data_IF_967940382434
#
_entry.id   IF_967940382434
#
_cell.length_a   1.000
_cell.length_b   1.000
_cell.length_c   1.000
_cell.angle_alpha   90.00
_cell.angle_beta   90.00
_cell.angle_gamma   90.00
#
_symmetry.space_group_name_H-M   'P 1'
#
loop_
_entity.id
_entity.type
_entity.pdbx_description
1 polymer ?
#
# COMPACT_ATOMS: atom_id res chain seq x y z
N UNK A 1 -4.02 -38.38 -44.68
CA UNK A 1 -3.69 -40.06 -43.97
C UNK A 1 -3.18 -39.66 -42.52
N UNK A 2 -2.33 -38.63 -42.08
CA UNK A 2 -1.33 -38.68 -41.01
C UNK A 2 -1.82 -37.86 -39.93
N UNK A 3 -3.01 -36.97 -40.10
CA UNK A 3 -4.12 -35.99 -39.49
C UNK A 3 -4.95 -36.62 -38.49
N UNK A 4 -5.60 -37.99 -39.09
CA UNK A 4 -6.71 -38.90 -38.42
C UNK A 4 -6.33 -39.70 -37.55
N UNK A 5 -5.06 -39.96 -37.52
CA UNK A 5 -3.82 -40.66 -36.93
C UNK A 5 -3.44 -40.29 -35.47
N UNK A 6 -3.44 -39.00 -35.62
CA UNK A 6 -2.91 -37.99 -34.48
C UNK A 6 -4.14 -37.75 -33.84
N UNK A 7 -5.57 -37.08 -34.22
CA UNK A 7 -6.66 -36.86 -33.52
C UNK A 7 -7.10 -38.51 -33.16
N UNK A 8 -6.86 -39.66 -33.78
CA UNK A 8 -7.18 -40.55 -32.68
C UNK A 8 -6.54 -40.93 -31.32
N UNK A 9 -5.05 -40.70 -32.24
CA UNK A 9 -4.25 -40.99 -30.92
C UNK A 9 -4.44 -39.83 -29.58
N UNK A 10 -4.87 -38.72 -29.53
CA UNK A 10 -5.19 -37.91 -28.36
C UNK A 10 -6.61 -38.01 -28.13
N UNK A 11 -7.67 -38.94 -28.99
CA UNK A 11 -9.12 -39.68 -28.35
C UNK A 11 -8.53 -40.78 -27.18
N UNK A 12 -7.41 -41.34 -27.41
CA UNK A 12 -7.31 -42.87 -26.79
C UNK A 12 -6.35 -42.14 -25.08
N UNK A 13 -5.65 -41.38 -25.43
CA UNK A 13 -4.77 -40.75 -24.18
C UNK A 13 -5.90 -40.07 -23.31
N UNK A 14 -6.78 -39.20 -23.84
CA UNK A 14 -8.04 -38.68 -23.46
C UNK A 14 -8.82 -39.42 -22.59
N UNK A 15 -8.92 -40.32 -22.92
CA UNK A 15 -9.75 -41.84 -22.66
C UNK A 15 -8.60 -42.42 -21.62
N UNK A 16 -8.13 -42.49 -21.44
CA UNK A 16 -7.13 -43.16 -20.38
C UNK A 16 -6.99 -42.11 -18.92
N UNK A 17 -6.97 -41.25 -19.35
CA UNK A 17 -7.34 -40.07 -18.19
C UNK A 17 -8.34 -39.62 -17.49
N UNK A 18 -9.46 -40.03 -18.35
CA UNK A 18 -10.70 -40.09 -18.10
C UNK A 18 -11.17 -40.94 -17.23
N UNK A 19 -10.65 -42.39 -17.66
CA UNK A 19 -10.78 -43.56 -17.05
C UNK A 19 -9.92 -44.03 -15.91
N UNK A 20 -9.16 -42.99 -15.59
CA UNK A 20 -7.91 -43.68 -14.39
C UNK A 20 -8.14 -42.21 -13.47
N UNK A 21 -9.32 -41.37 -13.58
CA UNK A 21 -9.49 -40.55 -12.18
C UNK A 21 -11.20 -41.21 -11.66
N UNK A 22 -11.60 -42.29 -12.47
CA UNK A 22 -12.67 -42.99 -11.48
C UNK A 22 -12.52 -43.66 -10.60
N UNK A 23 -10.91 -43.94 -9.28
CA UNK A 23 -11.00 -44.86 -8.78
C UNK A 23 -10.56 -43.91 -7.09
N UNK A 24 -10.82 -42.98 -7.20
CA UNK A 24 -11.04 -42.39 -5.74
C UNK A 24 -12.52 -42.31 -4.92
N UNK A 25 -12.98 -42.85 -4.57
CA UNK A 25 -14.62 -42.67 -4.10
C UNK A 25 -14.48 -41.53 -3.09
N UNK A 26 -14.80 -40.50 -4.04
CA UNK A 26 -15.37 -39.53 -2.73
C UNK A 26 -15.83 -40.11 -1.49
N UNK A 27 -15.66 -39.30 -0.02
CA UNK A 27 -15.56 -39.96 0.94
C UNK A 27 -17.33 -39.48 1.20
N UNK A 28 -18.29 -40.07 1.92
CA UNK A 28 -19.88 -40.60 2.06
C UNK A 28 -20.14 -39.12 2.58
N UNK A 29 -19.42 -37.94 3.48
CA UNK A 29 -19.56 -37.05 3.73
C UNK A 29 -19.70 -35.86 2.75
N UNK A 30 -19.12 -35.71 1.06
CA UNK A 30 -19.32 -35.17 0.55
C UNK A 30 -20.11 -35.01 0.09
N UNK A 31 -21.28 -35.96 -0.32
CA UNK A 31 -21.94 -36.81 -1.09
C UNK A 31 -23.34 -35.83 -0.22
N UNK A 32 -23.37 -35.92 0.66
CA UNK A 32 -24.03 -35.90 1.91
C UNK A 32 -24.25 -33.98 1.86
N UNK A 33 -23.62 -33.40 1.81
CA UNK A 33 -22.79 -32.07 1.74
C UNK A 33 -24.09 -31.38 0.51
N UNK A 34 -23.24 -32.17 -0.80
CA UNK A 34 -24.15 -31.58 -2.19
C UNK A 34 -25.78 -32.12 -1.79
N UNK A 35 -26.08 -32.87 -1.22
CA UNK A 35 -27.64 -33.48 -1.30
C UNK A 35 -27.76 -32.28 -0.47
N UNK A 36 -27.60 -31.51 0.36
CA UNK A 36 -27.99 -30.43 1.35
C UNK A 36 -27.82 -28.96 0.54
N UNK A 37 -26.96 -28.83 -0.38
CA UNK A 37 -27.05 -27.67 -1.51
C UNK A 37 -28.56 -27.28 -1.81
N UNK A 38 -29.32 -26.39 -1.83
CA UNK A 38 -30.65 -26.17 -2.79
C UNK A 38 -30.25 -25.70 -4.38
N UNK A 39 -31.12 -26.61 -4.71
CA UNK A 39 -30.62 -26.37 -6.71
C UNK A 39 -30.72 -25.17 -7.04
N UNK A 40 -29.46 -24.71 -7.65
CA UNK A 40 -29.29 -23.13 -8.00
C UNK A 40 -29.80 -23.16 -9.13
N UNK A 41 -31.45 -23.38 -9.30
CA UNK A 41 -32.38 -23.12 -10.61
C UNK A 41 -33.42 -22.83 -10.22
N UNK A 42 -34.13 -22.08 -9.40
CA UNK A 42 -35.12 -21.12 -8.72
C UNK A 42 -34.67 -20.02 -8.21
N UNK A 43 -34.13 -19.06 -9.14
CA UNK A 43 -34.51 -18.18 -8.83
C UNK A 43 -36.07 -17.53 -8.53
N UNK A 44 -36.40 -17.15 -7.25
CA UNK A 44 -37.37 -16.29 -6.52
C UNK A 44 -36.99 -14.53 -6.39
N UNK A 45 -37.58 -13.81 -7.49
CA UNK A 45 -37.08 -12.46 -7.39
C UNK A 45 -38.05 -11.48 -5.90
N UNK A 46 -38.01 -12.13 -4.87
CA UNK A 46 -38.63 -11.67 -4.26
C UNK A 46 -37.62 -11.47 -2.85
N UNK A 47 -37.22 -10.28 -2.03
CA UNK A 47 -36.63 -9.89 -1.17
C UNK A 47 -34.97 -9.10 -1.62
N UNK A 48 -34.60 -8.45 -2.65
CA UNK A 48 -34.08 -7.37 -2.86
C UNK A 48 -34.57 -6.06 -2.26
N UNK A 49 -34.55 -6.23 -1.20
CA UNK A 49 -34.74 -4.87 -0.17
C UNK A 49 -33.10 -4.65 0.91
N UNK A 50 -32.19 -3.88 -0.77
CA UNK A 50 -31.42 -3.43 -0.43
C UNK A 50 -31.38 -1.73 0.13
N UNK A 51 -31.87 -1.97 1.27
CA UNK A 51 -32.12 -0.45 2.39
C UNK A 51 -31.60 -1.09 3.65
N UNK A 52 -31.37 -2.25 4.22
CA UNK A 52 -31.16 -2.46 6.03
C UNK A 52 -29.95 -3.23 5.92
N UNK A 53 -28.61 -3.26 4.96
CA UNK A 53 -27.59 -4.07 4.58
C UNK A 53 -26.40 -3.89 5.25
N UNK A 54 -26.29 -2.60 6.06
CA UNK A 54 -25.15 -2.23 6.47
C UNK A 54 -24.75 -3.32 8.02
N UNK A 55 -25.68 -3.15 8.70
CA UNK A 55 -25.65 -3.78 10.25
C UNK A 55 -25.26 -5.03 10.51
N UNK A 56 -25.17 -5.98 9.28
CA UNK A 56 -24.98 -7.44 9.66
C UNK A 56 -23.55 -7.41 8.67
N UNK A 57 -23.23 -6.76 7.90
CA UNK A 57 -22.30 -7.16 7.05
C UNK A 57 -21.14 -6.33 8.19
N UNK A 58 -21.23 -5.04 8.95
CA UNK A 58 -20.27 -4.63 9.82
C UNK A 58 -19.99 -5.72 10.96
N UNK A 59 -21.38 -6.17 11.64
CA UNK A 59 -20.81 -7.08 12.57
C UNK A 59 -19.82 -8.50 12.17
N UNK A 60 -20.13 -8.88 11.37
CA UNK A 60 -19.77 -10.17 10.45
C UNK A 60 -17.72 -9.32 10.22
N UNK A 61 -18.33 -8.49 9.78
CA UNK A 61 -16.54 -7.88 9.37
C UNK A 61 -15.58 -7.49 10.60
N UNK A 62 -16.25 -6.81 11.15
CA UNK A 62 -15.72 -7.22 13.40
C UNK A 62 -15.65 -8.29 14.04
N UNK A 63 -16.36 -9.15 13.66
CA UNK A 63 -16.00 -10.61 13.98
C UNK A 63 -14.68 -11.27 13.03
N UNK A 64 -15.02 -10.79 11.96
CA UNK A 64 -13.50 -11.40 10.81
C UNK A 64 -11.76 -10.39 11.74
N UNK A 65 -12.50 -9.30 11.64
CA UNK A 65 -11.27 -8.60 12.40
C UNK A 65 -10.73 -9.19 14.08
N UNK A 66 -12.02 -9.25 15.25
CA UNK A 66 -11.16 -9.58 16.13
C UNK A 66 -11.28 -11.25 16.28
N UNK A 67 -11.85 -12.10 15.32
CA UNK A 67 -11.16 -13.73 15.59
C UNK A 67 -9.67 -13.28 14.61
N UNK A 68 -9.37 -12.56 13.61
CA UNK A 68 -7.90 -12.15 13.32
C UNK A 68 -7.12 -11.44 14.66
N UNK A 69 -6.79 -10.82 15.38
CA UNK A 69 -6.48 -10.51 16.29
C UNK A 69 -6.44 -11.25 17.46
N UNK A 70 -7.28 -12.58 17.54
CA UNK A 70 -7.47 -13.35 18.65
C UNK A 70 -6.18 -14.53 17.75
N UNK A 71 -6.61 -15.05 16.93
CA UNK A 71 -5.47 -16.04 16.47
C UNK A 71 -4.15 -15.13 15.94
N UNK A 72 -3.79 -13.95 15.83
CA UNK A 72 -2.40 -13.40 15.91
C UNK A 72 -2.09 -13.03 17.31
N UNK A 73 -2.15 -13.01 18.12
CA UNK A 73 -2.42 -13.70 19.79
C UNK A 73 -2.40 -14.10 20.67
N UNK A 74 -1.98 -15.11 19.33
CA UNK A 74 -2.22 -16.93 19.75
C UNK A 74 -3.72 -17.44 20.63
N UNK A 75 -4.92 -16.60 20.75
CA UNK A 75 -5.56 -16.71 21.21
C UNK A 75 -6.55 -17.96 20.64
N UNK A 76 -6.62 -19.02 20.57
CA UNK A 76 -7.58 -19.82 19.92
C UNK A 76 -9.27 -19.95 20.26
N UNK A 77 -9.91 -19.83 19.64
CA UNK A 77 -11.23 -19.24 20.32
C UNK A 77 -11.72 -20.77 20.55
N UNK A 78 -12.72 -21.21 22.27
CA UNK A 78 -13.24 -22.00 22.39
C UNK A 78 -14.69 -21.86 21.31
N UNK A 79 -14.97 -22.60 20.46
CA UNK A 79 -15.78 -23.18 19.89
C UNK A 79 -15.76 -22.50 18.52
N UNK A 80 -16.99 -23.10 17.39
CA UNK A 80 -17.16 -23.41 15.81
C UNK A 80 -17.47 -21.81 15.62
N UNK A 81 -16.46 -21.38 15.14
CA UNK A 81 -16.17 -19.94 14.54
C UNK A 81 -17.42 -19.70 13.69
N UNK A 82 -18.22 -18.96 13.97
CA UNK A 82 -19.06 -18.49 12.99
C UNK A 82 -18.75 -18.58 11.32
N UNK A 83 -17.50 -17.80 11.39
CA UNK A 83 -17.05 -17.60 10.39
C UNK A 83 -16.25 -18.37 9.66
N UNK A 84 -16.08 -18.78 8.61
CA UNK A 84 -15.62 -19.62 8.13
C UNK A 84 -13.59 -18.96 7.28
N UNK A 85 -13.19 -20.48 7.64
CA UNK A 85 -11.12 -19.66 7.50
C UNK A 85 -11.36 -19.00 5.82
N UNK A 86 -11.85 -19.39 4.94
CA UNK A 86 -11.96 -18.54 3.77
C UNK A 86 -12.30 -17.13 3.43
N UNK A 87 -13.37 -16.92 4.24
CA UNK A 87 -14.12 -15.43 4.62
C UNK A 87 -13.01 -14.50 4.88
N UNK A 88 -12.36 -15.33 6.24
CA UNK A 88 -10.96 -14.03 6.94
C UNK A 88 -10.02 -13.92 6.01
N UNK A 89 -9.62 -15.12 4.95
CA UNK A 89 -8.45 -14.65 4.66
C UNK A 89 -8.69 -13.96 3.20
N UNK A 90 -10.11 -14.28 2.48
CA UNK A 90 -10.95 -12.81 1.33
C UNK A 90 -10.54 -11.95 1.89
N UNK A 91 -11.26 -11.43 3.69
CA UNK A 91 -10.80 -10.12 3.82
C UNK A 91 -9.93 -9.18 4.01
N UNK A 92 -8.87 -10.12 4.39
CA UNK A 92 -7.37 -9.77 4.38
C UNK A 92 -6.51 -9.66 3.07
N UNK A 93 -6.46 -10.33 2.29
CA UNK A 93 -6.56 -10.29 0.99
C UNK A 93 -7.29 -8.99 0.38
N UNK A 94 -8.49 -8.87 0.33
CA UNK A 94 -8.83 -7.48 -0.24
C UNK A 94 -8.09 -5.98 0.59
N UNK A 95 -8.24 -6.53 2.04
CA UNK A 95 -7.50 -5.06 2.63
C UNK A 95 -5.70 -4.93 2.07
N UNK A 96 -5.59 -5.89 2.07
CA UNK A 96 -3.93 -5.71 1.66
C UNK A 96 -3.84 -5.18 0.15
N UNK A 97 -4.80 -5.71 -1.12
CA UNK A 97 -5.20 -5.00 -2.09
C UNK A 97 -5.70 -3.73 -1.76
N UNK A 98 -6.40 -3.41 -1.71
CA UNK A 98 -6.68 -1.65 -1.13
C UNK A 98 -5.67 -0.75 -0.81
N UNK A 99 -4.88 -1.45 0.83
CA UNK A 99 -3.79 -0.39 0.87
C UNK A 99 -2.36 -0.54 -0.47
N UNK A 100 -2.36 -1.19 -1.12
CA UNK A 100 -1.29 -1.44 -1.93
C UNK A 100 -2.10 -0.24 -3.06
N UNK A 101 -3.35 -0.04 -3.18
CA UNK A 101 -3.99 0.06 -4.29
C UNK A 101 -4.20 1.94 -3.52
N UNK A 102 -4.34 2.36 -2.59
CA UNK A 102 -4.41 3.17 -1.84
C UNK A 102 -2.61 4.26 -2.01
N UNK A 103 -2.05 3.52 -1.79
CA UNK A 103 -0.56 3.68 -1.39
C UNK A 103 0.31 4.04 -3.13
N UNK A 104 -0.44 2.97 -3.88
CA UNK A 104 0.08 3.22 -5.29
C UNK A 104 -0.65 4.74 -6.25
N UNK A 105 -1.95 5.14 -5.52
CA UNK A 105 -2.62 6.11 -5.78
C UNK A 105 -1.82 7.58 -5.68
N UNK A 106 -1.76 7.49 -4.20
CA UNK A 106 -1.06 8.54 -3.32
C UNK A 106 0.29 9.00 -3.66
N UNK A 107 0.93 8.30 -3.69
CA UNK A 107 2.30 8.07 -4.91
C UNK A 107 2.32 8.56 -6.05
N UNK A 108 1.26 8.41 -6.96
CA UNK A 108 0.98 8.88 -8.37
C UNK A 108 0.57 9.94 -8.25
N UNK A 109 -0.57 10.76 -7.02
CA UNK A 109 -0.74 11.78 -7.27
C UNK A 109 0.29 12.69 -6.63
N UNK A 110 1.42 12.47 -6.06
CA UNK A 110 2.22 12.95 -5.26
C UNK A 110 3.21 13.32 -6.85
N UNK A 111 3.32 12.70 -7.46
CA UNK A 111 4.29 12.61 -8.62
C UNK A 111 3.70 13.65 -9.30
N UNK A 112 2.90 13.08 -9.51
CA UNK A 112 2.00 14.24 -10.92
C UNK A 112 1.90 16.07 -10.53
N UNK A 113 1.91 16.45 -9.51
CA UNK A 113 1.59 17.38 -8.46
C UNK A 113 2.99 18.04 -8.12
N UNK A 114 4.26 16.92 -7.91
CA UNK A 114 5.40 17.38 -7.98
C UNK A 114 5.65 17.63 -9.73
N UNK A 115 5.62 16.94 -10.47
CA UNK A 115 6.42 17.42 -12.16
C UNK A 115 5.64 18.42 -12.54
N UNK A 116 4.26 18.70 -12.47
CA UNK A 116 3.26 20.26 -12.56
C UNK A 116 4.51 21.48 -11.99
N UNK A 117 4.36 21.66 -10.82
CA UNK A 117 5.33 22.11 -9.91
C UNK A 117 6.66 22.50 -10.21
N UNK A 118 7.83 21.42 -10.29
CA UNK A 118 8.74 21.60 -10.88
C UNK A 118 8.78 22.07 -12.09
N UNK A 119 7.95 21.77 -12.92
CA UNK A 119 7.87 22.04 -14.86
C UNK A 119 8.06 23.58 -15.01
N UNK A 120 6.49 24.23 -13.85
CA UNK A 120 6.14 25.81 -13.40
C UNK A 120 7.25 26.58 -13.40
N UNK A 121 7.90 26.15 -12.29
CA UNK A 121 9.20 26.66 -11.61
C UNK A 121 9.99 26.48 -12.24
N UNK A 122 10.68 26.00 -12.73
CA UNK A 122 11.24 25.81 -14.27
C UNK A 122 11.32 26.43 -15.55
N UNK A 123 9.98 26.52 -16.03
CA UNK A 123 9.54 27.46 -17.26
C UNK A 123 9.86 29.33 -16.61
N UNK A 124 9.53 29.63 -15.22
CA UNK A 124 9.32 30.68 -14.74
C UNK A 124 11.08 30.88 -14.50
N UNK A 125 11.61 30.04 -14.21
CA UNK A 125 13.46 30.46 -14.11
C UNK A 125 14.09 30.75 -15.01
N UNK A 126 13.45 30.35 -16.40
CA UNK A 126 13.87 30.23 -17.95
C UNK A 126 13.33 31.08 -18.24
N UNK A 127 12.13 32.00 -18.45
CA UNK A 127 12.02 32.84 -18.92
C UNK A 127 12.34 34.01 -19.24
N UNK A 128 13.11 34.34 -20.28
CA UNK A 128 13.59 35.44 -20.84
C UNK A 128 12.69 36.02 -21.64
N UNK A 129 11.70 37.36 -20.59
CA UNK A 129 10.86 38.20 -21.56
C UNK A 129 11.65 39.14 -22.58
N UNK A 130 10.94 39.43 -24.00
CA UNK A 130 11.75 40.35 -24.61
C UNK A 130 10.59 41.71 -24.35
N UNK A 131 10.65 42.36 -23.98
CA UNK A 131 9.59 43.62 -23.69
C UNK A 131 9.43 43.86 -22.30
N UNK A 132 8.76 45.21 -21.95
CA UNK A 132 8.11 45.92 -20.97
C UNK A 132 6.68 44.94 -20.66
N UNK A 133 6.69 44.06 -19.09
CA UNK A 133 6.15 43.25 -18.62
C UNK A 133 5.22 44.43 -17.70
N UNK A 134 3.76 44.10 -17.50
CA UNK A 134 3.37 45.07 -16.43
C UNK A 134 3.66 44.54 -14.95
N UNK A 135 4.07 43.02 -15.10
CA UNK A 135 4.81 42.74 -13.78
C UNK A 135 6.04 41.91 -13.83
N UNK A 136 7.31 42.29 -13.64
CA UNK A 136 8.79 41.62 -13.81
C UNK A 136 8.45 40.59 -13.29
N UNK A 137 8.63 39.60 -14.26
CA UNK A 137 9.23 37.97 -13.89
C UNK A 137 9.85 37.95 -12.50
N UNK A 138 10.73 38.78 -12.02
CA UNK A 138 11.87 38.75 -11.24
C UNK A 138 10.91 38.60 -9.82
N UNK A 139 9.81 39.32 -9.61
CA UNK A 139 8.80 39.48 -8.90
C UNK A 139 8.10 38.40 -8.89
N UNK A 140 7.56 38.24 -9.25
CA UNK A 140 6.96 36.30 -9.83
C UNK A 140 7.80 35.39 -9.03
N UNK A 141 9.35 35.36 -9.31
CA UNK A 141 10.14 34.32 -9.36
C UNK A 141 10.21 34.58 -7.59
N UNK A 142 10.11 35.66 -7.25
CA UNK A 142 10.87 36.17 -6.09
C UNK A 142 9.38 35.22 -4.61
N UNK A 143 8.26 35.21 -5.31
CA UNK A 143 7.26 34.97 -3.98
C UNK A 143 6.92 33.34 -4.39
N UNK A 144 6.91 33.26 -6.07
CA UNK A 144 6.23 31.97 -6.44
C UNK A 144 7.28 30.69 -6.45
N UNK A 145 8.40 30.94 -6.21
CA UNK A 145 9.39 29.74 -6.65
C UNK A 145 9.24 29.60 -4.74
N UNK A 146 9.46 30.43 -3.48
CA UNK A 146 9.73 29.76 -2.38
C UNK A 146 7.84 28.91 -2.08
N UNK A 147 7.27 30.03 -1.85
CA UNK A 147 5.93 29.03 -1.66
C UNK A 147 6.30 27.84 -2.66
N UNK A 148 6.41 27.53 -3.56
CA UNK A 148 6.31 26.16 -4.75
C UNK A 148 7.32 24.95 -3.77
N UNK A 149 8.29 25.61 -3.14
CA UNK A 149 9.17 24.66 -2.53
C UNK A 149 8.58 23.95 -1.09
N UNK A 150 8.17 25.34 -0.75
CA UNK A 150 7.66 24.83 0.73
C UNK A 150 6.41 23.95 0.42
N UNK A 151 5.44 24.36 -0.51
CA UNK A 151 4.44 23.41 -0.76
C UNK A 151 4.56 21.62 -0.88
N UNK A 152 5.97 21.56 -1.83
CA UNK A 152 6.53 20.53 -2.44
C UNK A 152 7.23 20.06 -0.99
N UNK A 153 7.46 20.56 0.28
CA UNK A 153 7.90 20.41 1.32
C UNK A 153 7.04 19.72 2.08
N UNK A 154 5.80 20.36 2.28
CA UNK A 154 4.99 19.91 3.19
C UNK A 154 3.97 18.28 2.72
N UNK A 155 4.03 18.94 1.40
CA UNK A 155 3.60 17.01 0.64
C UNK A 155 4.10 16.24 0.66
N UNK A 156 5.26 16.49 0.40
CA UNK A 156 6.52 15.35 1.22
C UNK A 156 6.41 14.77 2.57
N UNK A 157 6.48 15.60 3.29
CA UNK A 157 6.29 15.23 4.82
C UNK A 157 4.80 14.43 4.59
N UNK A 158 3.69 15.43 4.03
CA UNK A 158 2.68 13.99 3.92
C UNK A 158 2.43 12.85 3.56
N UNK A 159 3.47 12.97 2.16
CA UNK A 159 3.58 11.18 1.80
C UNK A 159 4.01 10.20 2.74
N UNK A 160 5.14 11.18 3.26
CA UNK A 160 6.16 10.35 3.96
C UNK A 160 5.47 9.91 5.32
N UNK A 161 4.33 10.01 5.85
CA UNK A 161 3.22 9.31 7.08
C UNK A 161 2.75 8.58 6.05
N UNK A 162 1.77 8.40 4.80
CA UNK A 162 0.79 8.46 4.43
C UNK A 162 1.40 6.93 4.49
N UNK A 163 3.00 6.80 3.70
CA UNK A 163 3.55 5.60 3.33
C UNK A 163 3.71 4.97 4.30
N UNK A 164 4.06 5.44 5.97
CA UNK A 164 4.44 4.90 7.09
C UNK A 164 3.17 3.77 7.16
N UNK A 165 1.76 4.80 7.74
CA UNK A 165 1.26 4.28 7.58
C UNK A 165 0.46 3.05 6.90
N UNK A 166 0.57 3.33 5.62
CA UNK A 166 0.14 2.22 4.82
C UNK A 166 0.93 0.95 4.96
N UNK A 167 2.37 1.08 5.05
CA UNK A 167 3.38 0.43 5.59
C UNK A 167 2.95 -0.49 6.61
N UNK A 168 2.91 0.00 7.72
CA UNK A 168 2.55 -0.71 9.32
C UNK A 168 1.19 -1.61 8.77
N UNK A 169 0.08 -1.28 8.08
CA UNK A 169 -1.39 -1.73 7.93
C UNK A 169 -1.12 -3.34 7.20
N UNK A 170 -0.29 -2.49 6.23
CA UNK A 170 -0.12 -4.09 5.51
C UNK A 170 0.94 -5.29 6.21
N UNK A 171 1.97 -4.56 6.90
CA UNK A 171 2.82 -5.86 7.80
C UNK A 171 2.09 -6.99 8.37
N UNK A 172 0.63 -5.99 9.61
CA UNK A 172 -0.42 -6.34 10.28
C UNK A 172 -1.03 -7.03 9.11
N UNK A 173 -2.13 -6.64 8.45
CA UNK A 173 -2.72 -7.75 7.58
C UNK A 173 -1.81 -8.89 6.93
N UNK A 174 -0.52 -9.26 6.36
CA UNK A 174 0.70 -9.98 6.18
C UNK A 174 0.27 -10.94 7.29
N UNK A 175 0.15 -11.01 8.60
CA UNK A 175 1.15 -11.15 9.91
C UNK A 175 -0.60 -11.98 9.90
N UNK A 176 -1.54 -10.82 9.80
CA UNK A 176 -2.80 -11.83 10.20
C UNK A 176 -2.65 -12.85 9.21
N UNK A 177 -3.17 -12.81 8.11
CA UNK A 177 -2.83 -13.96 6.91
C UNK A 177 -2.46 -15.04 7.08
N UNK A 178 -0.56 -14.76 7.61
CA UNK A 178 -0.33 -15.73 7.93
C UNK A 178 -0.04 -16.77 9.27
N UNK A 179 -0.63 -15.92 10.48
CA UNK A 179 -1.42 -16.65 11.63
C UNK A 179 -2.59 -17.56 11.09
N UNK A 180 -3.45 -17.47 10.08
CA UNK A 180 -4.51 -17.94 9.38
C UNK A 180 -4.24 -19.41 8.67
N UNK A 181 -3.13 -19.17 7.91
CA UNK A 181 -2.10 -20.33 7.27
C UNK A 181 -1.37 -21.30 7.87
N UNK A 182 -1.03 -20.35 9.49
CA UNK A 182 -0.41 -21.70 10.39
C UNK A 182 1.25 -21.64 9.98
N UNK A 183 1.10 -20.20 9.19
CA UNK A 183 2.72 -20.77 8.79
C UNK A 183 3.56 -19.70 9.88
N UNK A 184 4.74 -19.44 10.26
CA UNK A 184 5.81 -19.17 11.18
C UNK A 184 5.19 -17.84 11.37
N UNK A 185 5.16 -16.28 12.37
CA UNK A 185 5.03 -15.42 11.38
C UNK A 185 6.20 -14.41 11.90
N UNK A 186 6.81 -15.27 11.96
CA UNK A 186 8.86 -14.58 11.97
C UNK A 186 9.42 -14.92 10.58
N UNK A 187 8.76 -15.21 9.18
CA UNK A 187 9.31 -15.39 8.36
C UNK A 187 9.37 -14.25 7.22
N UNK A 188 8.55 -13.15 7.88
CA UNK A 188 8.89 -12.18 6.84
C UNK A 188 9.57 -10.66 7.43
N UNK A 189 10.75 -10.56 6.85
CA UNK A 189 11.56 -9.67 6.65
C UNK A 189 11.38 -8.35 6.72
N UNK A 190 10.86 -7.61 7.78
CA UNK A 190 10.04 -6.93 8.21
C UNK A 190 10.46 -5.05 7.38
N UNK A 191 12.05 -4.97 7.65
CA UNK A 191 12.49 -3.82 7.19
C UNK A 191 13.79 -4.69 6.01
N UNK A 192 13.41 -5.05 4.76
CA UNK A 192 14.72 -5.36 3.72
C UNK A 192 14.79 -3.31 3.12
N UNK A 193 15.74 -3.49 2.92
CA UNK A 193 16.64 -2.36 2.28
C UNK A 193 16.23 -2.28 0.95
N UNK A 194 16.47 -2.97 0.38
CA UNK A 194 15.90 -3.07 -1.06
C UNK A 194 13.93 -3.67 -1.20
N UNK A 195 13.53 -3.67 -0.17
CA UNK A 195 11.64 -3.50 -0.42
C UNK A 195 11.61 -2.06 -1.43
N UNK A 196 10.16 -2.30 -2.06
CA UNK A 196 9.70 -1.18 -2.51
C UNK A 196 8.95 -0.02 -1.62
N UNK A 197 8.71 -0.59 -0.63
CA UNK A 197 8.64 0.83 0.70
C UNK A 197 9.66 1.49 0.94
N UNK A 198 10.98 0.97 1.07
CA UNK A 198 11.93 1.64 1.70
C UNK A 198 12.52 2.39 0.19
N UNK A 199 12.66 2.02 -0.65
CA UNK A 199 13.15 2.48 -2.13
C UNK A 199 11.80 3.72 -2.30
N UNK A 200 11.01 3.63 -2.27
CA UNK A 200 9.76 5.13 -2.50
C UNK A 200 9.87 6.10 -1.06
N UNK A 201 9.62 5.38 0.32
CA UNK A 201 10.01 6.24 1.24
C UNK A 201 11.45 6.88 0.88
N UNK A 202 12.31 6.52 0.61
CA UNK A 202 13.69 7.29 0.41
C UNK A 202 13.85 8.19 -0.61
N UNK A 203 13.02 7.86 -1.48
CA UNK A 203 12.58 9.07 -2.76
C UNK A 203 11.76 10.19 -2.33
N UNK A 204 10.79 9.80 -1.57
CA UNK A 204 9.85 11.04 -1.10
C UNK A 204 10.35 11.63 -0.01
N UNK A 205 11.29 10.94 0.56
CA UNK A 205 12.36 11.85 1.97
C UNK A 205 13.40 12.15 0.81
N UNK A 206 13.99 12.17 0.34
CA UNK A 206 15.17 12.91 -0.40
C UNK A 206 14.38 13.98 -1.45
N UNK A 207 12.94 13.87 -1.81
CA UNK A 207 12.12 15.08 -2.82
C UNK A 207 11.92 15.75 -1.97
N UNK A 208 11.29 15.55 -0.52
CA UNK A 208 11.07 16.67 0.65
C UNK A 208 12.03 17.23 1.03
N UNK A 209 13.46 16.60 0.95
CA UNK A 209 14.55 17.35 1.80
C UNK A 209 15.01 18.03 0.83
N UNK A 210 15.57 18.20 -0.57
CA UNK A 210 15.56 18.71 -1.68
C UNK A 210 14.70 20.21 -1.72
N UNK A 211 13.46 20.05 -1.85
CA UNK A 211 12.35 21.20 -1.65
C UNK A 211 12.65 22.02 -0.54
N UNK A 212 13.07 21.40 1.12
CA UNK A 212 13.32 22.17 1.80
C UNK A 212 14.79 23.02 1.95
N UNK A 213 15.73 21.90 1.07
CA UNK A 213 17.08 22.71 0.94
C UNK A 213 16.67 24.23 -0.13
N UNK A 214 15.57 23.66 -1.12
CA UNK A 214 15.14 24.84 -2.25
C UNK A 214 14.59 26.01 -1.26
N UNK A 215 13.85 25.77 -0.94
CA UNK A 215 13.05 26.67 -0.01
C UNK A 215 13.89 27.61 0.70
N UNK A 216 14.68 27.20 1.87
CA UNK A 216 15.31 27.93 2.57
C UNK A 216 16.70 28.43 1.50
N UNK A 217 17.21 28.22 0.92
CA UNK A 217 18.10 28.61 -0.08
C UNK A 217 17.46 30.34 -0.92
N UNK A 218 15.46 30.04 -1.06
CA UNK A 218 15.39 31.25 -1.43
C UNK A 218 15.18 31.96 -0.35
N UNK A 219 14.81 31.25 0.63
CA UNK A 219 14.42 32.27 1.76
C UNK A 219 15.75 33.06 2.16
N UNK A 220 16.79 32.69 2.15
CA UNK A 220 18.16 33.10 2.75
C UNK A 220 18.34 34.09 1.98
N UNK A 221 18.37 33.78 0.67
CA UNK A 221 18.23 34.92 -0.50
C UNK A 221 17.33 35.78 -0.94
N UNK A 222 16.91 36.15 -0.07
CA UNK A 222 15.92 36.90 -0.03
C UNK A 222 15.81 37.91 1.25
N UNK A 223 16.63 38.12 2.23
CA UNK A 223 17.27 38.65 3.13
C UNK A 223 18.75 38.93 2.90
N UNK A 224 19.33 38.24 2.21
CA UNK A 224 21.09 38.70 1.71
C UNK A 224 21.21 38.20 0.33
N UNK A 225 20.93 38.90 -0.58
CA UNK A 225 21.12 38.70 -2.42
C UNK A 225 22.73 37.92 -2.68
N UNK A 226 23.52 38.34 -2.10
CA UNK A 226 25.31 38.77 -1.74
C UNK A 226 25.61 37.32 -1.25
N UNK A 227 24.90 36.67 -0.41
CA UNK A 227 25.20 35.52 1.13
C UNK A 227 25.20 33.81 -0.33
N UNK A 228 24.96 33.83 -1.51
CA UNK A 228 24.73 32.66 -2.09
C UNK A 228 25.44 31.28 -1.43
N UNK A 229 26.79 31.37 -1.27
CA UNK A 229 27.77 30.37 -1.28
C UNK A 229 26.96 30.07 0.81
N UNK A 230 26.30 30.83 1.64
CA UNK A 230 26.35 30.60 2.57
C UNK A 230 24.42 30.30 2.38
N UNK A 231 23.81 30.39 1.63
CA UNK A 231 22.47 29.97 1.77
C UNK A 231 22.50 28.51 0.67
N UNK A 232 23.81 28.46 0.01
CA UNK A 232 23.52 27.14 -0.60
C UNK A 232 24.12 26.10 0.67
N UNK A 233 25.50 26.63 1.24
CA UNK A 233 25.51 25.48 2.67
C UNK A 233 24.58 25.06 3.66
N UNK A 234 23.65 26.01 4.32
CA UNK A 234 22.35 26.16 4.95
C UNK A 234 21.42 25.27 4.73
N UNK A 235 21.15 25.62 3.34
CA UNK A 235 20.10 25.19 2.25
C UNK A 235 20.43 23.68 2.28
N UNK A 236 21.18 23.37 2.38
CA UNK A 236 22.17 21.64 1.78
C UNK A 236 21.69 21.08 3.67
N UNK A 237 22.59 21.56 4.30
CA UNK A 237 22.51 21.17 5.69
C UNK A 237 20.93 20.80 6.05
N UNK A 238 20.14 21.93 6.35
CA UNK A 238 18.61 21.86 6.17
C UNK A 238 17.72 20.57 5.38
N UNK A 239 18.40 20.66 4.10
CA UNK A 239 17.51 19.34 2.92
C UNK A 239 18.27 17.95 3.26
N UNK A 240 19.18 17.95 3.60
CA UNK A 240 19.27 16.45 4.51
C UNK A 240 19.02 16.51 5.69
N UNK A 241 18.82 17.59 6.81
CA UNK A 241 18.23 17.20 7.96
C UNK A 241 16.64 16.67 7.80
N UNK A 242 16.27 17.40 7.04
CA UNK A 242 14.83 16.75 6.29
C UNK A 242 14.99 15.24 5.79
N UNK A 243 15.16 14.96 5.08
CA UNK A 243 15.76 13.88 4.70
C UNK A 243 16.32 12.37 5.27
N UNK A 244 17.11 12.90 6.39
CA UNK A 244 17.38 12.22 6.83
C UNK A 244 16.39 12.07 8.46
N UNK A 245 15.92 13.05 8.52
CA UNK A 245 14.56 12.52 9.62
C UNK A 245 13.81 12.08 9.27
N UNK A 246 13.20 12.21 8.06
CA UNK A 246 11.97 11.16 7.20
C UNK A 246 12.29 10.01 7.19
N UNK A 247 13.48 9.19 6.93
CA UNK A 247 14.03 8.12 6.75
C UNK A 247 14.25 7.37 8.31
N UNK A 248 14.56 8.60 9.51
CA UNK A 248 14.88 8.22 10.26
C UNK A 248 13.64 7.80 11.09
N UNK A 249 12.53 8.42 10.75
CA UNK A 249 11.11 8.72 11.62
C UNK A 249 10.50 6.86 11.04
N UNK A 250 10.72 7.02 9.63
CA UNK A 250 10.19 5.61 9.28
C UNK A 250 11.21 4.35 9.85
N UNK A 251 12.05 4.69 10.00
CA UNK A 251 13.10 3.17 10.74
C UNK A 251 12.40 3.53 12.14
N UNK A 252 12.77 4.17 12.55
CA UNK A 252 11.94 4.15 14.02
C UNK A 252 10.63 3.63 14.24
N UNK A 253 9.53 4.23 13.23
CA UNK A 253 8.05 3.81 13.61
C UNK A 253 7.90 2.67 12.89
N UNK A 254 8.75 2.06 11.82
CA UNK A 254 8.03 1.31 11.67
C UNK A 254 9.40 -0.27 12.41
N UNK A 255 10.13 0.09 12.95
CA UNK A 255 11.17 -0.94 13.85
C UNK A 255 10.05 -1.01 15.84
N UNK A 256 9.57 -0.17 15.49
CA UNK A 256 8.76 0.17 17.19
C UNK A 256 8.22 -0.14 16.72
N UNK A 257 6.84 0.07 16.20
CA UNK A 257 5.49 -1.22 15.67
C UNK A 257 5.88 -2.34 15.08
N UNK A 258 7.00 -2.77 14.51
CA UNK A 258 7.01 -4.40 14.18
C UNK A 258 7.95 -5.18 15.16
N UNK A 259 8.76 -4.47 15.90
CA UNK A 259 9.23 -5.32 17.28
C UNK A 259 8.56 -6.70 17.80
N UNK A 260 8.85 -7.57 17.57
CA UNK A 260 8.06 -9.27 18.17
C UNK A 260 8.05 -8.89 19.64
N UNK A 261 8.78 -8.27 20.36
CA UNK A 261 8.77 -8.37 21.81
C UNK A 261 6.76 -7.99 21.75
N UNK A 262 6.33 -7.30 21.29
CA UNK A 262 4.93 -6.76 22.00
C UNK A 262 4.05 -8.30 21.12
N UNK A 263 4.33 -8.58 20.32
CA UNK A 263 3.67 -9.91 19.87
C UNK A 263 3.55 -11.31 20.73
N UNK A 264 5.64 -11.53 20.60
CA UNK A 264 5.88 -12.69 21.50
C UNK A 264 5.48 -12.65 23.18
N UNK A 265 5.62 -11.44 23.80
CA UNK A 265 5.01 -10.79 24.72
C UNK A 265 3.16 -11.35 25.43
N UNK A 266 2.31 -11.77 24.09
CA UNK A 266 1.28 -12.28 24.34
C UNK A 266 0.74 -13.20 23.60
N UNK A 267 1.93 -13.54 23.52
CA UNK A 267 1.85 -15.40 23.16
C UNK A 267 2.44 -16.42 24.11
N UNK A 268 3.01 -16.04 25.59
CA UNK A 268 3.09 -16.70 26.93
C UNK A 268 2.11 -16.69 27.58
#
# INVERSE_FOLDING_TARGET
MLVSRIVAQMQLENREIIMASDAQSTPKDVQDIVAQLPDSHKGSLDSLNIKDGEGYSEKVVDAIEMIGEENAAGFHPSGSSEVTAGMRYLHSSRTIHQLVTDRNRAVGIYLAVASLLLTASGAIIHANPQGDLIVPVEEIQRWCLPITFATLTLLALFMAFLLIRTRVGLIYEVAKMNALLGLPIGRVQRVSPLSIYFIMQTLISCAGGASAGLFSVFMIRLRSPESVYAAAGFGAMIGIAVAAGLIALYMITVSYTTADHRLQQRTK
#
